data_IF_211188006095
#
_entry.id   IF_211188006095
#
_cell.length_a   1.000
_cell.length_b   1.000
_cell.length_c   1.000
_cell.angle_alpha   90.00
_cell.angle_beta   90.00
_cell.angle_gamma   90.00
#
_symmetry.space_group_name_H-M   'P 1'
#
loop_
_entity.id
_entity.type
_entity.pdbx_description
1 polymer ?
#
# COMPACT_ATOMS: atom_id res chain seq x y z
N UNK A 1 28.27 26.16 31.64
CA UNK A 1 28.68 26.21 30.17
C UNK A 1 28.30 24.60 29.75
N UNK A 2 29.14 23.78 30.37
CA UNK A 2 29.03 22.31 29.63
C UNK A 2 27.95 21.27 29.53
N UNK A 3 26.87 21.62 30.29
CA UNK A 3 25.96 20.94 30.39
C UNK A 3 24.72 20.82 29.61
N UNK A 4 24.79 22.28 29.10
CA UNK A 4 23.97 22.87 27.69
C UNK A 4 24.30 22.51 26.23
N UNK A 5 25.72 21.95 26.55
CA UNK A 5 26.13 21.60 24.63
C UNK A 5 25.43 19.90 24.75
N UNK A 6 25.85 18.99 25.37
CA UNK A 6 25.31 17.86 25.71
C UNK A 6 23.65 17.48 25.82
N UNK A 7 22.86 18.42 26.42
CA UNK A 7 21.63 18.28 25.93
C UNK A 7 21.05 18.92 24.32
N UNK A 8 21.69 19.61 23.45
CA UNK A 8 21.88 19.77 22.04
C UNK A 8 22.33 18.68 21.25
N UNK A 9 22.83 18.33 21.43
CA UNK A 9 23.57 17.23 21.25
C UNK A 9 22.62 15.85 20.75
N UNK A 10 22.25 15.38 22.16
CA UNK A 10 21.33 14.31 22.23
C UNK A 10 20.13 14.49 21.42
N UNK A 11 19.54 16.04 21.67
CA UNK A 11 18.55 16.07 20.44
C UNK A 11 18.82 15.91 18.73
N UNK A 12 19.55 16.86 18.61
CA UNK A 12 20.28 16.47 17.19
C UNK A 12 19.91 14.57 16.99
N UNK A 13 20.76 14.51 17.53
CA UNK A 13 21.23 12.44 17.33
C UNK A 13 19.29 11.60 17.45
N UNK A 14 18.43 12.28 18.35
CA UNK A 14 16.98 12.09 18.34
C UNK A 14 16.34 12.16 17.32
N UNK A 15 16.40 12.96 16.68
CA UNK A 15 16.17 13.65 15.20
C UNK A 15 16.27 12.61 13.89
N UNK A 16 17.93 12.94 13.72
CA UNK A 16 18.47 11.75 12.77
C UNK A 16 18.23 10.57 12.85
N UNK A 17 17.57 10.15 13.65
CA UNK A 17 17.36 8.62 14.25
C UNK A 17 15.99 8.11 13.60
N UNK A 18 15.11 9.21 13.94
CA UNK A 18 13.46 9.14 13.44
C UNK A 18 13.19 9.21 12.01
N UNK A 19 13.91 10.34 11.01
CA UNK A 19 13.68 10.27 9.39
C UNK A 19 14.75 9.21 8.90
N UNK A 20 16.08 8.27 9.94
CA UNK A 20 16.50 7.25 9.36
C UNK A 20 15.68 6.36 9.14
N UNK A 21 14.85 6.14 10.37
CA UNK A 21 13.44 4.95 10.86
C UNK A 21 12.70 5.59 9.34
N UNK A 22 12.25 6.32 9.29
CA UNK A 22 11.04 6.81 8.33
C UNK A 22 11.31 6.32 6.86
N UNK A 23 12.38 6.84 6.45
CA UNK A 23 12.85 6.28 5.03
C UNK A 23 12.74 4.92 4.99
N UNK A 24 13.08 4.01 5.86
CA UNK A 24 13.24 2.37 5.87
C UNK A 24 11.91 1.90 5.89
N UNK A 25 11.17 2.46 6.53
CA UNK A 25 9.49 2.14 6.65
C UNK A 25 8.88 2.61 5.42
N UNK A 26 9.41 3.46 4.84
CA UNK A 26 8.64 3.86 3.56
C UNK A 26 9.24 2.52 2.49
N UNK A 27 10.58 2.58 2.32
CA UNK A 27 10.61 1.97 1.53
C UNK A 27 10.25 0.48 1.79
N UNK A 28 10.05 -0.13 2.69
CA UNK A 28 9.22 -1.32 3.16
C UNK A 28 7.86 -1.35 2.57
N UNK A 29 7.54 -0.47 2.68
CA UNK A 29 6.09 -0.10 2.26
C UNK A 29 5.50 -0.34 0.65
N UNK A 30 6.93 0.49 0.17
CA UNK A 30 6.88 0.42 -1.38
C UNK A 30 6.87 -0.72 -1.93
N UNK A 31 8.28 -1.61 -1.39
CA UNK A 31 8.53 -3.48 -2.04
C UNK A 31 7.49 -3.91 -1.40
N UNK A 32 6.29 -3.86 -0.51
CA UNK A 32 5.36 -4.59 0.08
C UNK A 32 4.00 -4.45 -0.86
N UNK A 33 3.96 -3.41 -1.17
CA UNK A 33 2.98 -2.79 -2.13
C UNK A 33 3.13 -3.24 -3.82
N UNK A 34 4.53 -3.40 -4.00
CA UNK A 34 4.97 -4.33 -5.32
C UNK A 34 4.65 -5.47 -5.01
N UNK A 35 5.58 -5.95 -4.45
CA UNK A 35 4.64 -7.72 -4.01
C UNK A 35 3.27 -7.61 -4.21
N UNK A 36 2.58 -7.24 -3.36
CA UNK A 36 0.69 -7.32 -3.22
C UNK A 36 0.67 -7.42 -4.65
N UNK A 37 0.93 -6.54 -5.53
CA UNK A 37 0.77 -6.30 -6.70
C UNK A 37 0.83 -7.72 -7.68
N UNK A 38 2.26 -8.22 -7.29
CA UNK A 38 3.00 -9.29 -8.06
C UNK A 38 1.98 -10.81 -7.27
N UNK A 39 1.60 -10.80 -6.22
CA UNK A 39 0.94 -11.82 -5.77
C UNK A 39 -0.59 -12.15 -5.72
N UNK A 40 -1.31 -10.47 -6.23
CA UNK A 40 -2.82 -10.53 -6.73
C UNK A 40 -2.59 -11.29 -8.54
N UNK A 41 -1.99 -10.56 -9.29
CA UNK A 41 -1.39 -11.20 -10.67
C UNK A 41 -1.45 -12.64 -10.93
N UNK A 42 -0.22 -13.09 -9.77
CA UNK A 42 -0.51 -14.81 -9.80
C UNK A 42 -1.21 -15.69 -9.26
N UNK A 43 -2.80 -14.58 -8.14
CA UNK A 43 -4.01 -15.08 -7.64
C UNK A 43 -2.79 -16.16 -6.44
N UNK A 44 -2.47 -16.12 -5.74
CA UNK A 44 -1.26 -15.80 -4.68
C UNK A 44 -2.35 -15.46 -3.45
N UNK A 45 -2.75 -16.56 -3.14
CA UNK A 45 -4.08 -16.04 -1.99
C UNK A 45 -3.49 -16.62 -0.81
N UNK A 46 -2.25 -17.55 -0.82
CA UNK A 46 -1.84 -17.91 0.43
C UNK A 46 -1.09 -16.72 1.40
N UNK A 47 -0.46 -15.72 0.61
CA UNK A 47 0.50 -14.99 0.37
C UNK A 47 -0.68 -13.13 0.61
N UNK A 48 -1.63 -13.43 0.00
CA UNK A 48 -2.44 -12.05 0.49
C UNK A 48 -3.40 -12.64 1.84
N UNK A 49 -3.77 -13.46 1.58
CA UNK A 49 -4.83 -13.88 3.37
C UNK A 49 -3.82 -13.69 4.25
N UNK A 50 -2.08 -13.47 4.45
CA UNK A 50 -1.41 -13.41 5.70
C UNK A 50 -1.39 -11.67 5.44
N UNK A 51 -1.30 -11.06 4.20
CA UNK A 51 -1.28 -9.21 4.39
C UNK A 51 -2.44 -8.72 4.43
N UNK A 52 -3.63 -9.38 4.53
CA UNK A 52 -4.34 -8.41 4.72
C UNK A 52 -4.91 -8.99 5.97
N UNK A 53 -5.49 -7.79 6.54
CA UNK A 53 -6.09 -7.76 7.76
C UNK A 53 -7.48 -8.48 8.14
N UNK A 54 -7.52 -8.56 8.86
CA UNK A 54 -8.97 -9.38 9.48
C UNK A 54 -10.50 -8.36 9.19
N UNK A 55 -10.15 -7.48 9.28
CA UNK A 55 -10.64 -6.11 9.57
C UNK A 55 -11.19 -5.00 7.96
N UNK A 56 -10.06 -5.55 7.04
CA UNK A 56 -9.42 -4.76 5.65
C UNK A 56 -11.00 -4.52 4.95
N UNK A 57 -10.51 -3.23 4.12
CA UNK A 57 -11.52 -3.45 3.67
C UNK A 57 -11.34 -2.97 1.94
N UNK A 58 -11.60 -3.34 1.05
CA UNK A 58 -11.65 -3.39 -0.36
C UNK A 58 -12.72 -2.19 -0.70
N UNK A 59 -12.02 -0.96 -1.59
CA UNK A 59 -13.09 -0.40 -2.61
C UNK A 59 -13.45 -0.26 -3.95
N UNK A 60 -13.71 -0.60 -4.72
CA UNK A 60 -14.11 -0.36 -6.03
C UNK A 60 -14.67 0.36 -6.90
N UNK A 61 -14.83 0.47 -7.87
CA UNK A 61 -15.89 1.53 -9.14
C UNK A 61 -17.26 1.15 -8.45
N UNK A 62 -17.42 -0.09 -8.47
CA UNK A 62 -18.54 -0.86 -8.40
C UNK A 62 -18.91 -1.29 -6.63
N UNK A 63 -17.61 -1.21 -5.97
CA UNK A 63 -18.49 -1.41 -4.69
C UNK A 63 -17.84 -1.64 -3.60
N UNK A 64 -18.07 -2.22 -2.38
CA UNK A 64 -16.71 -2.29 -1.80
C UNK A 64 -17.27 -3.71 -0.77
N UNK A 65 -16.21 -4.55 -0.53
CA UNK A 65 -16.09 -5.31 0.33
C UNK A 65 -14.89 -5.73 1.67
N UNK A 66 -14.94 -7.18 2.26
CA UNK A 66 -13.97 -7.52 3.26
C UNK A 66 -12.81 -8.68 2.46
N UNK A 67 -12.53 -8.47 3.34
CA UNK A 67 -10.74 -9.56 2.77
C UNK A 67 -11.36 -11.43 2.21
N UNK A 68 -12.39 -11.46 2.70
CA UNK A 68 -12.83 -12.44 2.26
C UNK A 68 -13.30 -12.49 0.79
N UNK A 69 -13.70 -11.86 0.72
CA UNK A 69 -15.01 -11.66 -0.74
C UNK A 69 -13.39 -11.16 -1.61
N UNK A 70 -12.83 -10.58 -1.16
CA UNK A 70 -11.33 -9.98 -2.09
C UNK A 70 -10.55 -11.16 -2.31
N UNK A 71 -10.23 -12.21 -1.61
CA UNK A 71 -9.19 -13.29 -1.52
C UNK A 71 -10.48 -14.56 -2.75
N UNK A 72 -11.61 -14.32 -2.37
CA UNK A 72 -12.22 -15.16 -3.06
C UNK A 72 -12.38 -14.65 -4.83
N UNK A 73 -12.74 -13.52 -4.72
CA UNK A 73 -13.11 -12.30 -6.09
C UNK A 73 -11.34 -12.83 -6.69
N UNK A 74 -9.99 -13.11 -6.16
CA UNK A 74 -8.89 -12.87 -7.35
C UNK A 74 -8.66 -14.90 -6.99
N UNK A 75 -9.17 -15.47 -6.41
CA UNK A 75 -8.94 -16.88 -6.15
C UNK A 75 -9.78 -17.24 -7.66
N UNK A 76 -10.88 -16.93 -7.73
CA UNK A 76 -11.35 -17.38 -8.84
C UNK A 76 -11.37 -16.86 -10.28
N UNK A 77 -10.44 -15.53 -10.15
CA UNK A 77 -10.45 -14.96 -11.18
C UNK A 77 -11.57 -14.06 -11.41
N UNK A 78 -12.66 -13.81 -11.10
CA UNK A 78 -13.79 -13.19 -11.28
C UNK A 78 -13.27 -11.45 -11.40
N UNK A 79 -12.45 -10.74 -11.01
CA UNK A 79 -11.39 -10.05 -11.01
C UNK A 79 -10.05 -10.51 -11.29
N UNK A 80 -9.47 -10.43 -12.30
CA UNK A 80 -8.14 -10.98 -12.19
C UNK A 80 -7.41 -9.66 -12.28
N UNK A 81 -6.24 -9.00 -11.62
CA UNK A 81 -5.54 -7.82 -11.50
C UNK A 81 -4.09 -9.03 -12.54
N UNK A 82 -4.05 -8.68 -13.90
CA UNK A 82 -3.22 -9.01 -14.39
C UNK A 82 -2.00 -8.42 -14.31
N UNK A 83 -1.98 -6.90 -14.60
CA UNK A 83 -0.97 -6.35 -14.41
C UNK A 83 -1.29 -5.02 -13.54
N UNK A 84 -0.46 -4.64 -12.41
CA UNK A 84 -0.50 -3.07 -12.11
C UNK A 84 0.89 -2.32 -12.90
N UNK A 85 0.74 -1.45 -13.93
CA UNK A 85 2.57 -0.72 -14.06
C UNK A 85 2.07 0.46 -12.94
N UNK A 86 3.16 0.68 -12.29
CA UNK A 86 3.12 1.87 -11.29
C UNK A 86 4.12 2.57 -11.72
N UNK A 87 3.74 4.20 -12.02
CA UNK A 87 3.88 5.21 -12.34
C UNK A 87 4.60 5.96 -11.32
N UNK A 88 3.71 6.38 -9.99
CA UNK A 88 4.08 6.82 -9.19
C UNK A 88 3.65 6.78 -7.81
N UNK A 89 4.41 6.67 -6.94
CA UNK A 89 4.28 6.36 -5.35
C UNK A 89 4.64 7.35 -4.35
N UNK A 90 3.88 7.91 -3.69
CA UNK A 90 4.14 8.43 -2.07
C UNK A 90 3.66 7.74 -1.19
N UNK A 91 4.11 7.97 -0.01
CA UNK A 91 4.18 6.97 1.21
C UNK A 91 4.18 8.48 2.03
N UNK A 92 3.81 7.91 3.37
CA UNK A 92 3.75 8.86 4.35
C UNK A 92 3.66 7.79 5.64
N UNK A 93 4.11 8.07 6.75
CA UNK A 93 4.56 7.10 7.72
C UNK A 93 4.19 7.99 8.68
N UNK A 94 3.33 7.30 10.15
CA UNK A 94 2.99 8.01 11.13
C UNK A 94 3.16 6.90 12.45
N UNK A 95 4.12 7.65 12.97
CA UNK A 95 4.29 6.63 13.77
C UNK A 95 5.56 5.56 13.50
N UNK A 96 5.67 4.52 14.05
CA UNK A 96 6.01 3.31 13.68
C UNK A 96 5.55 2.10 13.56
N UNK A 97 4.23 2.17 13.35
CA UNK A 97 3.13 1.41 13.18
C UNK A 97 1.88 1.50 11.75
N UNK A 98 2.02 2.48 11.65
CA UNK A 98 1.34 3.13 10.48
C UNK A 98 1.73 3.44 9.38
N UNK A 99 0.77 3.62 7.89
CA UNK A 99 1.93 3.89 6.63
C UNK A 99 0.55 4.12 5.79
N UNK A 100 0.61 4.89 4.51
CA UNK A 100 -0.30 5.81 3.81
C UNK A 100 0.45 5.52 2.46
N UNK A 101 0.48 4.54 1.79
CA UNK A 101 0.54 4.74 0.31
C UNK A 101 -0.49 5.15 -1.06
N UNK A 102 0.28 5.89 -1.74
CA UNK A 102 -0.51 5.83 -2.49
C UNK A 102 0.22 6.32 -3.77
N UNK A 103 -0.41 4.87 -5.06
CA UNK A 103 0.18 4.69 -6.27
C UNK A 103 -0.69 5.21 -7.27
N UNK A 104 -0.04 5.92 -8.52
CA UNK A 104 -0.40 5.95 -9.35
C UNK A 104 -0.18 4.75 -10.66
N UNK A 105 -1.18 4.21 -10.99
CA UNK A 105 -1.00 2.55 -11.45
C UNK A 105 -1.85 2.90 -12.98
N UNK A 106 -2.01 2.15 -13.71
CA UNK A 106 -2.52 1.62 -14.99
C UNK A 106 -2.44 0.13 -14.42
N UNK A 107 -3.97 -0.46 -14.27
CA UNK A 107 -4.07 -1.88 -14.36
C UNK A 107 -5.11 -2.00 -15.21
N UNK A 108 -4.07 -3.15 -15.79
CA UNK A 108 -4.65 -4.41 -16.59
C UNK A 108 -5.20 -5.80 -15.86
N UNK A 109 -6.56 -6.08 -16.29
CA UNK A 109 -7.57 -6.49 -15.84
C UNK A 109 -8.27 -7.83 -16.83
N UNK A 110 -9.14 -8.42 -15.95
CA UNK A 110 -9.84 -9.50 -16.45
C UNK A 110 -11.20 -9.37 -15.58
N UNK A 111 -12.04 -8.55 -16.22
CA UNK A 111 -12.86 -8.30 -15.15
C UNK A 111 -14.60 -8.82 -15.71
N UNK A 112 -14.90 -10.20 -15.01
CA UNK A 112 -16.11 -10.57 -15.92
C UNK A 112 -16.83 -10.76 -16.95
N UNK A 113 -15.19 -11.74 -17.74
CA UNK A 113 -15.14 -12.26 -19.28
C UNK A 113 -14.54 -10.80 -19.83
N UNK A 114 -14.14 -10.02 -19.85
CA UNK A 114 -13.72 -8.74 -20.49
C UNK A 114 -12.39 -8.52 -20.04
N UNK A 115 -11.14 -8.21 -20.93
CA UNK A 115 -10.35 -7.47 -20.44
C UNK A 115 -10.44 -6.15 -20.57
N UNK A 116 -9.95 -5.17 -19.59
CA UNK A 116 -9.70 -3.99 -19.51
C UNK A 116 -8.53 -3.83 -18.95
N UNK A 117 -8.46 -2.18 -19.25
CA UNK A 117 -6.79 -1.21 -19.02
C UNK A 117 -8.10 -0.45 -18.36
N UNK A 118 -7.72 0.24 -17.02
CA UNK A 118 -7.97 1.54 -16.40
C UNK A 118 -6.70 2.19 -15.73
N UNK A 119 -7.06 3.77 -15.48
CA UNK A 119 -5.80 4.17 -14.59
C UNK A 119 -6.37 4.69 -13.52
N UNK A 120 -5.75 4.65 -12.77
CA UNK A 120 -6.32 4.52 -10.73
C UNK A 120 -4.57 5.35 -10.38
N UNK A 121 -5.84 6.22 -9.02
CA UNK A 121 -4.83 6.29 -8.02
C UNK A 121 -5.33 5.41 -6.89
N UNK A 122 -4.67 4.50 -6.49
CA UNK A 122 -5.13 3.90 -5.44
C UNK A 122 -3.84 4.05 -4.11
N UNK A 123 -4.86 3.84 -3.16
CA UNK A 123 -4.61 4.18 -1.52
C UNK A 123 -4.70 3.13 -0.90
N UNK A 124 -3.41 2.55 -0.32
CA UNK A 124 -3.32 1.72 0.63
C UNK A 124 -2.82 2.28 1.71
N UNK A 125 -4.00 2.07 2.90
CA UNK A 125 -3.41 1.86 4.41
C UNK A 125 -2.65 0.27 5.03
N UNK A 126 -1.84 0.78 5.56
CA UNK A 126 -0.70 -0.20 6.29
C UNK A 126 -0.85 -0.13 8.04
N UNK A 127 -0.92 -1.21 8.44
CA UNK A 127 -0.56 -1.11 10.19
C UNK A 127 0.15 -2.21 10.54
N UNK A 128 1.12 -1.85 11.49
CA UNK A 128 2.08 -2.95 11.88
C UNK A 128 1.64 -3.82 13.05
N UNK A 129 1.38 -4.87 13.14
CA UNK A 129 0.69 -5.95 14.61
C UNK A 129 1.62 -7.18 13.95
N UNK A 130 2.03 -7.26 15.57
CA UNK A 130 2.85 -8.13 15.92
C UNK A 130 4.07 -8.30 15.31
N UNK A 131 5.11 -7.07 14.47
CA UNK A 131 6.06 -7.30 13.77
C UNK A 131 5.91 -7.88 12.31
N UNK A 132 4.66 -7.64 12.05
CA UNK A 132 3.89 -7.59 10.53
C UNK A 132 3.15 -6.32 10.15
N UNK A 133 3.60 -6.15 8.73
CA UNK A 133 2.67 -5.22 8.27
C UNK A 133 1.46 -5.74 7.71
N UNK A 134 0.33 -5.47 7.92
CA UNK A 134 -1.35 -5.61 7.39
C UNK A 134 -2.00 -4.52 7.05
N UNK A 135 -2.56 -4.84 5.32
CA UNK A 135 -3.31 -4.12 5.12
C UNK A 135 -4.75 -3.93 5.06
N UNK A 136 -5.09 -2.95 5.38
CA UNK A 136 -6.34 -2.01 6.25
C UNK A 136 -7.29 -1.89 5.21
N UNK A 137 -7.05 -1.15 4.14
CA UNK A 137 -7.62 -0.68 3.30
C UNK A 137 -6.79 -0.68 1.75
N UNK A 138 -7.45 -0.64 0.44
CA UNK A 138 -7.41 -0.70 -0.78
C UNK A 138 -8.44 0.12 -1.12
N UNK A 139 -7.92 1.19 -1.48
CA UNK A 139 -8.87 2.23 -2.22
C UNK A 139 -8.87 2.45 -4.26
N UNK A 140 -9.66 1.89 -4.48
CA UNK A 140 -9.53 2.68 -6.25
C UNK A 140 -9.97 4.30 -6.37
N UNK A 141 -9.19 4.89 -7.39
CA UNK A 141 -10.04 6.10 -7.62
C UNK A 141 -9.74 6.00 -9.04
N UNK A 142 -10.81 6.15 -9.49
CA UNK A 142 -10.61 6.50 -11.25
C UNK A 142 -9.77 8.13 -11.49
N UNK A 143 -9.15 7.75 -12.32
CA UNK A 143 -7.85 9.19 -12.26
C UNK A 143 -8.32 9.45 -14.27
N UNK A 144 -8.89 10.43 -14.64
CA UNK A 144 -9.07 11.12 -16.00
C UNK A 144 -7.92 12.06 -16.65
N UNK A 145 -7.11 12.32 -15.85
CA UNK A 145 -5.92 13.13 -16.16
C UNK A 145 -4.65 12.84 -15.83
N UNK A 146 -4.12 13.51 -16.14
CA UNK A 146 -2.47 12.53 -16.05
C UNK A 146 -1.71 13.53 -14.60
N UNK A 147 -2.53 13.88 -13.60
CA UNK A 147 -1.81 13.93 -12.73
C UNK A 147 -0.78 13.53 -11.98
N UNK A 148 0.04 13.86 -11.76
CA UNK A 148 0.79 13.51 -10.45
C UNK A 148 0.51 13.02 -9.30
N UNK A 149 1.46 12.12 -8.40
CA UNK A 149 0.71 12.67 -6.84
C UNK A 149 1.70 13.71 -6.33
N UNK A 150 0.74 14.13 -5.57
CA UNK A 150 1.71 15.50 -4.54
C UNK A 150 2.47 14.60 -3.97
N UNK A 151 4.01 14.87 -3.81
CA UNK A 151 5.10 14.56 -2.50
C UNK A 151 5.21 15.50 -1.62
#
# INVERSE_FOLDING_TARGET
MKRSIIGLFLIIMSVQFSFAQDATIEQEIKDLSQAKWEWMADKNVDKLVTLFHDKSKFVHMSGSWKKKRELEIIETGSIWYKKADVHDVAVEVFGDDMAVLWNRITLTAHVRGNDVQNEFTVTEVYKKEAGDWKLLDLTFSSVRDTHAIEH
#
